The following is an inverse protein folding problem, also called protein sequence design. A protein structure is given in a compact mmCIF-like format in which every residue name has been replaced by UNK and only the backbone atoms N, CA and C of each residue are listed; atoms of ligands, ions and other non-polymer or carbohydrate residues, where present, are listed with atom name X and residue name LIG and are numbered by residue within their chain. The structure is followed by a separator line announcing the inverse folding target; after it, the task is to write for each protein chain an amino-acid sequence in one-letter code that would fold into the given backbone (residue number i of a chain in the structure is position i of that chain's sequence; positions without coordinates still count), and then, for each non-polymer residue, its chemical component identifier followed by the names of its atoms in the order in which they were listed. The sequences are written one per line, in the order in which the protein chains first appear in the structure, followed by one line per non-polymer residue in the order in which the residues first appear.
data_IF_369372089539
#
_entry.id   IF_369372089539
#
_cell.length_a   1.000
_cell.length_b   1.000
_cell.length_c   1.000
_cell.angle_alpha   90.00
_cell.angle_beta   90.00
_cell.angle_gamma   90.00
#
_symmetry.space_group_name_H-M   'P 1'
#
loop_
_entity.id
_entity.type
_entity.pdbx_description
1 polymer ?
#
# COMPACT_ATOMS: atom_id res chain seq x y z
N UNK A 1 -64.60 11.09 37.52
CA UNK A 1 -64.35 11.98 36.63
C UNK A 1 -62.36 11.70 36.96
N UNK A 2 -62.05 11.90 38.20
CA UNK A 2 -61.03 12.56 38.91
C UNK A 2 -60.15 11.31 38.61
N UNK A 3 -60.51 9.85 38.90
CA UNK A 3 -59.46 8.89 39.30
C UNK A 3 -59.86 8.07 37.48
N UNK A 4 -60.65 8.69 36.67
CA UNK A 4 -59.88 8.90 34.88
C UNK A 4 -58.51 9.61 34.69
N UNK A 5 -58.76 10.63 34.83
CA UNK A 5 -57.96 11.78 35.02
C UNK A 5 -56.51 11.07 34.96
N UNK A 6 -56.64 10.79 37.05
CA UNK A 6 -55.09 10.19 37.70
C UNK A 6 -54.73 8.73 36.50
N UNK A 7 -55.51 8.11 36.07
CA UNK A 7 -54.99 6.64 35.41
C UNK A 7 -54.65 7.06 34.12
N UNK A 8 -55.41 8.41 33.21
CA UNK A 8 -54.41 8.74 31.69
C UNK A 8 -53.27 9.16 32.47
N UNK A 9 -53.20 10.21 33.59
CA UNK A 9 -51.75 10.60 34.10
C UNK A 9 -50.54 9.81 34.37
N UNK A 10 -51.01 8.87 35.01
CA UNK A 10 -50.32 7.21 34.88
C UNK A 10 -49.91 6.61 34.23
N UNK A 11 -50.61 6.60 32.88
CA UNK A 11 -50.61 5.61 31.57
C UNK A 11 -49.69 7.03 30.66
N UNK A 12 -49.71 8.23 30.53
CA UNK A 12 -48.72 9.31 29.86
C UNK A 12 -47.42 8.64 30.40
N UNK A 13 -47.49 9.07 31.90
CA UNK A 13 -45.37 9.19 32.86
C UNK A 13 -45.28 7.76 32.16
N UNK A 14 -46.04 6.70 32.22
CA UNK A 14 -45.70 5.23 32.09
C UNK A 14 -44.85 5.02 30.75
N UNK A 15 -45.70 5.71 29.39
CA UNK A 15 -45.44 5.79 28.04
C UNK A 15 -43.87 6.71 28.19
N UNK A 16 -44.11 7.65 28.53
CA UNK A 16 -42.82 8.86 28.34
C UNK A 16 -41.35 8.10 29.29
N UNK A 17 -41.88 7.36 30.41
CA UNK A 17 -40.47 6.53 30.87
C UNK A 17 -40.42 5.68 30.02
N UNK A 18 -41.12 4.65 29.48
CA UNK A 18 -40.50 3.59 28.21
C UNK A 18 -39.77 3.88 27.12
N UNK A 19 -40.47 5.53 26.48
CA UNK A 19 -39.38 5.96 25.32
C UNK A 19 -38.35 6.37 25.99
N UNK A 20 -38.16 6.87 27.00
CA UNK A 20 -37.39 7.65 27.83
C UNK A 20 -36.03 6.48 27.48
N UNK A 21 -36.69 4.91 28.40
CA UNK A 21 -35.72 3.78 28.52
C UNK A 21 -35.48 3.31 27.00
N UNK A 22 -36.18 3.23 26.39
CA UNK A 22 -36.11 3.02 25.01
C UNK A 22 -35.09 3.50 23.73
N UNK A 23 -35.16 5.02 23.74
CA UNK A 23 -34.34 5.86 23.84
C UNK A 23 -32.80 5.79 24.28
N UNK A 24 -32.70 5.69 25.53
CA UNK A 24 -31.28 5.67 26.20
C UNK A 24 -30.68 3.86 25.56
N UNK A 25 -31.55 3.07 25.69
CA UNK A 25 -31.09 1.62 25.00
C UNK A 25 -30.39 2.34 23.40
N UNK A 26 -31.41 2.85 22.42
CA UNK A 26 -30.89 2.86 21.04
C UNK A 26 -29.80 3.71 21.13
N UNK A 27 -29.37 4.65 21.84
CA UNK A 27 -28.32 5.77 21.76
C UNK A 27 -27.36 4.53 21.91
N UNK A 28 -27.37 3.49 23.43
CA UNK A 28 -25.86 3.09 23.73
C UNK A 28 -25.79 2.10 22.52
N UNK A 29 -26.75 1.11 22.20
CA UNK A 29 -26.61 -0.02 20.66
C UNK A 29 -25.93 1.15 19.68
N UNK A 30 -26.07 2.31 19.44
CA UNK A 30 -26.09 3.34 18.53
C UNK A 30 -24.46 4.39 18.60
N UNK A 31 -24.05 3.90 19.89
CA UNK A 31 -23.28 5.20 20.08
C UNK A 31 -21.51 5.52 19.53
N UNK A 32 -21.73 4.26 18.57
CA UNK A 32 -20.39 4.26 18.06
C UNK A 32 -20.80 4.64 16.24
N UNK A 33 -21.99 4.57 16.02
CA UNK A 33 -22.06 4.97 14.73
C UNK A 33 -22.70 6.78 14.68
N UNK A 34 -22.94 7.09 15.91
CA UNK A 34 -23.83 8.25 16.18
C UNK A 34 -22.20 9.47 16.68
N UNK A 35 -21.09 8.96 16.83
CA UNK A 35 -19.84 9.11 17.64
C UNK A 35 -19.22 9.50 15.77
N UNK A 36 -19.37 8.26 15.08
CA UNK A 36 -18.83 8.44 13.80
C UNK A 36 -19.24 9.52 12.88
N UNK A 37 -20.72 9.72 12.58
CA UNK A 37 -21.42 11.29 12.02
C UNK A 37 -20.87 12.07 12.66
N UNK A 38 -21.06 12.08 13.67
CA UNK A 38 -20.30 13.43 14.70
C UNK A 38 -19.16 14.04 13.95
N UNK A 39 -18.07 12.82 14.34
CA UNK A 39 -16.86 13.19 13.72
C UNK A 39 -16.91 13.42 12.73
N UNK A 40 -17.21 12.79 11.44
CA UNK A 40 -17.25 13.56 9.85
C UNK A 40 -17.87 14.46 9.87
N UNK A 41 -19.12 14.92 10.52
CA UNK A 41 -19.36 16.23 10.14
C UNK A 41 -19.04 17.53 10.83
N UNK A 42 -17.82 16.90 11.83
CA UNK A 42 -16.97 18.18 12.31
C UNK A 42 -15.60 17.90 11.51
N UNK A 43 -14.79 17.05 10.88
CA UNK A 43 -13.56 16.98 10.07
C UNK A 43 -14.14 18.24 8.90
N UNK A 44 -13.09 18.55 8.84
CA UNK A 44 -13.39 19.76 7.22
C UNK A 44 -12.25 18.73 6.69
N UNK A 45 -12.77 18.19 5.50
CA UNK A 45 -12.33 17.32 4.76
C UNK A 45 -11.58 18.15 3.54
N UNK A 46 -9.92 17.77 3.57
CA UNK A 46 -9.30 18.08 2.96
C UNK A 46 -9.57 17.85 1.22
N UNK A 47 -9.25 18.71 0.30
CA UNK A 47 -9.56 18.76 -1.14
C UNK A 47 -8.93 17.13 -1.44
N UNK A 48 -7.96 17.19 -1.62
CA UNK A 48 -7.03 15.75 -1.66
C UNK A 48 -7.84 14.60 -1.01
N UNK A 49 -8.59 14.66 0.18
CA UNK A 49 -9.49 13.54 0.85
C UNK A 49 -10.73 13.07 0.21
N UNK A 50 -11.54 14.70 -0.12
CA UNK A 50 -12.53 14.22 -1.26
C UNK A 50 -12.36 13.70 -2.88
N UNK A 51 -10.97 14.05 -3.03
CA UNK A 51 -10.64 13.52 -4.55
C UNK A 51 -10.56 12.01 -4.46
N UNK A 52 -9.87 11.68 -3.65
CA UNK A 52 -9.41 9.68 -3.32
C UNK A 52 -11.75 9.27 -2.87
N UNK A 53 -12.21 10.23 -2.43
CA UNK A 53 -13.40 9.31 -2.03
C UNK A 53 -13.96 9.11 -3.93
N UNK A 54 -14.01 10.25 -4.30
CA UNK A 54 -14.38 10.21 -6.00
C UNK A 54 -13.78 9.31 -6.60
N UNK A 55 -12.54 9.43 -6.73
CA UNK A 55 -11.34 8.34 -7.54
C UNK A 55 -11.88 6.42 -7.01
N UNK A 56 -11.71 6.53 -5.54
CA UNK A 56 -12.19 5.45 -5.33
C UNK A 56 -13.42 5.13 -5.48
N UNK A 57 -14.16 5.72 -5.72
CA UNK A 57 -15.76 4.93 -6.16
C UNK A 57 -16.26 4.94 -4.66
N UNK A 58 -16.16 5.54 -3.62
CA UNK A 58 -16.34 5.10 -2.24
C UNK A 58 -17.89 5.73 -2.21
N UNK A 59 -19.32 5.09 -1.84
CA UNK A 59 -20.48 5.12 -1.32
C UNK A 59 -20.54 6.49 -0.46
N UNK A 60 -21.63 6.53 0.21
CA UNK A 60 -21.74 7.50 1.35
C UNK A 60 -21.12 6.96 2.68
N UNK A 61 -22.03 5.52 2.78
CA UNK A 61 -21.32 4.98 3.86
C UNK A 61 -19.46 4.78 4.29
N UNK A 62 -19.11 4.60 2.45
CA UNK A 62 -17.33 4.38 2.90
C UNK A 62 -17.05 5.50 2.95
N UNK A 63 -17.40 6.66 2.48
CA UNK A 63 -17.09 8.30 2.60
C UNK A 63 -17.19 8.73 4.14
N UNK A 64 -18.39 8.39 5.13
CA UNK A 64 -18.79 8.33 6.39
C UNK A 64 -17.32 7.69 7.14
N UNK A 65 -16.89 6.42 6.80
CA UNK A 65 -16.19 5.55 7.86
C UNK A 65 -14.27 6.58 7.01
N UNK A 66 -14.16 6.41 5.86
CA UNK A 66 -13.16 7.22 5.61
C UNK A 66 -13.03 8.74 6.48
N UNK A 67 -13.83 9.72 6.51
CA UNK A 67 -13.72 11.15 6.77
C UNK A 67 -14.56 11.25 8.15
N UNK A 68 -14.61 10.19 9.39
CA UNK A 68 -14.78 9.68 10.57
C UNK A 68 -13.65 9.23 10.80
N UNK A 69 -12.78 8.61 10.18
CA UNK A 69 -11.30 8.30 10.60
C UNK A 69 -10.42 9.27 10.35
N UNK A 70 -10.75 10.76 10.15
CA UNK A 70 -9.79 12.41 9.91
C UNK A 70 -8.54 11.54 9.04
N UNK A 71 -8.42 11.38 7.92
CA UNK A 71 -7.24 10.88 7.43
C UNK A 71 -6.64 11.90 6.91
N UNK A 72 -4.77 12.08 7.28
CA UNK A 72 -4.34 12.99 7.39
C UNK A 72 -3.20 12.19 6.35
N UNK A 73 -3.14 13.18 4.92
CA UNK A 73 -1.91 12.77 4.32
C UNK A 73 -0.73 13.67 5.15
N UNK A 74 0.36 13.06 5.38
CA UNK A 74 2.04 13.20 6.07
C UNK A 74 2.62 13.04 5.38
N UNK A 75 3.89 14.08 5.34
CA UNK A 75 5.52 14.02 4.43
C UNK A 75 6.26 12.76 4.82
N UNK A 76 6.65 12.00 4.32
CA UNK A 76 8.14 11.42 4.61
C UNK A 76 8.60 11.32 5.56
N UNK A 77 9.10 12.12 6.55
CA UNK A 77 9.97 12.63 7.27
C UNK A 77 9.28 12.64 8.27
N UNK A 78 7.59 12.89 8.72
CA UNK A 78 7.33 12.67 9.68
C UNK A 78 5.89 11.33 9.95
N UNK A 79 6.30 10.50 8.70
CA UNK A 79 4.96 9.02 8.43
C UNK A 79 5.53 7.88 9.06
N UNK A 80 6.94 8.13 9.72
CA UNK A 80 6.78 6.88 10.62
C UNK A 80 6.93 7.40 12.21
N UNK A 81 6.32 8.41 12.41
CA UNK A 81 5.77 8.68 13.89
C UNK A 81 4.36 8.06 14.37
N UNK A 82 3.63 7.97 12.83
CA UNK A 82 2.44 7.30 13.21
C UNK A 82 1.96 6.17 12.82
N UNK A 83 3.16 5.57 11.74
CA UNK A 83 2.33 4.25 11.43
C UNK A 83 4.02 3.43 11.25
N UNK A 84 4.10 2.63 12.11
CA UNK A 84 5.79 2.09 12.70
C UNK A 84 5.91 0.36 12.51
N UNK A 85 5.27 0.01 11.04
CA UNK A 85 5.87 -0.84 10.50
C UNK A 85 6.58 -1.23 9.48
N UNK A 86 7.80 -2.10 9.37
CA UNK A 86 8.86 -1.94 7.95
C UNK A 86 7.98 -3.00 7.55
N UNK A 87 7.35 -2.91 6.67
CA UNK A 87 6.89 -3.55 5.27
C UNK A 87 8.58 -3.84 4.54
N UNK A 88 8.83 -5.19 4.09
CA UNK A 88 9.79 -5.45 3.09
C UNK A 88 8.78 -5.15 1.48
N UNK A 89 9.42 -4.89 0.81
CA UNK A 89 9.18 -4.31 -0.66
C UNK A 89 9.13 -2.44 -1.02
N UNK A 90 7.43 -2.51 -0.85
CA UNK A 90 6.67 -1.12 -1.40
C UNK A 90 6.57 -0.39 -0.01
N UNK A 91 6.96 -0.49 1.28
CA UNK A 91 6.74 0.04 2.49
C UNK A 91 5.22 -0.01 2.82
N UNK A 92 5.04 0.77 3.71
CA UNK A 92 3.67 1.09 4.47
C UNK A 92 3.41 2.39 4.38
N UNK A 93 2.95 2.78 3.08
CA UNK A 93 2.10 3.96 2.80
C UNK A 93 1.05 4.83 2.89
N UNK A 94 -0.06 3.63 4.23
CA UNK A 94 -0.84 4.10 5.28
C UNK A 94 -0.60 3.60 6.18
N UNK A 95 -1.48 3.86 7.29
CA UNK A 95 -2.66 2.88 8.23
C UNK A 95 -3.64 3.61 8.95
N UNK A 96 -4.09 2.81 9.61
CA UNK A 96 -5.07 2.89 10.82
C UNK A 96 -5.18 2.19 11.55
N UNK A 97 -4.90 3.21 12.57
CA UNK A 97 -4.28 3.03 13.83
C UNK A 97 -5.45 3.13 15.26
N UNK A 98 -5.65 1.87 15.77
CA UNK A 98 -7.22 1.83 16.12
C UNK A 98 -7.21 2.52 17.87
N UNK A 99 -5.55 3.11 18.43
CA UNK A 99 -5.81 4.04 19.50
C UNK A 99 -6.21 5.00 18.99
N UNK A 100 -6.39 6.23 18.13
CA UNK A 100 -6.90 7.57 17.98
C UNK A 100 -7.92 7.15 16.78
N UNK A 101 -8.32 6.26 16.10
CA UNK A 101 -9.54 5.56 15.11
C UNK A 101 -8.48 6.72 13.77
N UNK A 102 -7.52 6.82 13.56
CA UNK A 102 -7.26 7.60 12.55
C UNK A 102 -6.72 7.10 11.75
N UNK A 103 -6.69 7.65 10.49
CA UNK A 103 -6.09 6.84 9.27
C UNK A 103 -4.65 8.09 8.84
N UNK A 104 -3.59 7.62 8.62
CA UNK A 104 -2.61 8.41 8.49
C UNK A 104 -1.82 7.99 6.84
N UNK A 105 -1.92 8.78 6.30
CA UNK A 105 -1.51 8.49 4.78
C UNK A 105 -0.33 8.91 4.07
N UNK A 106 0.85 8.76 3.41
CA UNK A 106 1.74 8.63 3.10
C UNK A 106 1.65 9.51 2.13
N UNK A 107 2.43 11.17 1.95
CA UNK A 107 2.57 11.81 0.57
C UNK A 107 3.77 11.41 -0.21
N UNK A 108 2.69 11.12 -1.41
CA UNK A 108 3.06 10.41 -2.65
C UNK A 108 3.84 11.82 -3.68
N UNK A 109 5.15 11.99 -3.87
CA UNK A 109 5.21 13.02 -4.35
C UNK A 109 5.94 12.38 -6.01
N UNK A 110 5.75 11.12 -6.26
CA UNK A 110 6.08 11.13 -8.08
C UNK A 110 4.83 11.17 -8.58
N UNK A 111 4.61 11.82 -9.95
CA UNK A 111 3.05 11.70 -10.26
C UNK A 111 2.64 10.86 -11.38
N UNK A 112 3.66 9.80 -11.31
CA UNK A 112 3.24 8.33 -12.18
C UNK A 112 3.00 7.58 -10.87
N UNK A 113 2.82 7.67 -9.65
CA UNK A 113 2.17 7.10 -8.39
C UNK A 113 1.06 8.03 -7.87
N UNK A 114 0.20 8.58 -8.81
CA UNK A 114 -0.33 9.42 -8.66
C UNK A 114 -2.34 9.02 -8.15
N UNK A 115 -2.07 7.55 -8.60
CA UNK A 115 -3.61 6.54 -8.33
C UNK A 115 -2.99 5.72 -7.07
N UNK A 116 -2.03 5.85 -6.27
CA UNK A 116 -1.63 4.77 -4.98
C UNK A 116 -2.35 5.66 -3.90
N UNK A 117 -2.19 6.97 -3.97
CA UNK A 117 -2.92 7.59 -2.22
C UNK A 117 -4.56 7.05 -2.73
N UNK A 118 -5.58 7.54 -3.38
CA UNK A 118 -6.63 6.85 -3.45
C UNK A 118 -7.01 5.44 -2.85
N UNK A 119 -5.96 4.62 -3.83
CA UNK A 119 -6.33 2.97 -3.07
C UNK A 119 -5.68 2.92 -1.69
N UNK A 120 -5.02 3.77 -1.16
CA UNK A 120 -4.24 3.31 0.06
C UNK A 120 -5.36 4.03 1.06
N UNK A 121 -5.83 4.48 0.60
CA UNK A 121 -7.10 5.69 1.21
C UNK A 121 -8.38 4.46 1.80
N UNK A 122 -8.78 4.33 0.15
CA UNK A 122 -9.76 3.10 0.16
C UNK A 122 -9.15 1.69 1.35
N UNK A 123 -8.72 1.46 1.02
CA UNK A 123 -7.94 0.20 2.03
C UNK A 123 -7.54 0.37 3.44
N UNK A 124 -6.94 1.44 4.03
CA UNK A 124 -6.97 2.21 5.43
C UNK A 124 -8.59 3.09 5.85
N UNK A 125 -9.46 2.73 4.62
CA UNK A 125 -10.78 2.91 5.62
C UNK A 125 -11.69 1.90 5.36
N UNK A 126 -11.21 0.63 5.30
CA UNK A 126 -11.20 -0.71 5.12
C UNK A 126 -10.95 -1.37 5.93
N UNK A 127 -9.80 -1.04 6.58
CA UNK A 127 -9.28 -1.36 8.06
C UNK A 127 -10.09 -0.32 9.10
N UNK A 128 -10.80 0.46 9.04
CA UNK A 128 -12.12 1.24 10.03
C UNK A 128 -12.76 0.59 10.04
N UNK A 129 -13.28 -0.09 9.03
CA UNK A 129 -14.71 -0.77 8.78
C UNK A 129 -14.10 -2.11 9.60
N UNK A 130 -13.10 -2.79 9.67
CA UNK A 130 -12.98 -3.83 9.68
C UNK A 130 -13.01 -3.74 11.63
N UNK A 131 -12.19 -2.78 12.09
CA UNK A 131 -12.44 -2.69 13.38
C UNK A 131 -13.80 -2.43 14.10
N UNK A 132 -14.27 -1.55 13.28
CA UNK A 132 -15.75 -1.16 13.35
C UNK A 132 -16.55 -2.50 13.68
N UNK A 133 -16.89 -4.00 12.85
CA UNK A 133 -17.55 -5.26 13.14
C UNK A 133 -17.41 -5.46 14.53
N UNK A 134 -18.48 -6.21 14.84
CA UNK A 134 -18.37 -7.39 15.82
C UNK A 134 -17.66 -8.53 15.31
N UNK A 135 -17.18 -9.41 16.45
CA UNK A 135 -16.23 -10.20 16.17
C UNK A 135 -17.51 -11.47 15.44
N UNK A 136 -18.96 -11.41 15.75
CA UNK A 136 -19.43 -12.48 14.67
C UNK A 136 -19.58 -11.82 13.30
N UNK A 137 -19.41 -11.06 13.13
CA UNK A 137 -19.71 -10.16 11.48
C UNK A 137 -17.84 -10.62 10.57
N UNK A 138 -17.03 -10.54 11.76
CA UNK A 138 -15.73 -10.54 11.32
C UNK A 138 -15.83 -12.49 11.16
N UNK A 139 -16.21 -13.39 12.04
CA UNK A 139 -15.86 -14.66 12.05
C UNK A 139 -16.93 -14.82 10.67
N UNK A 140 -17.76 -14.11 10.95
CA UNK A 140 -18.62 -14.58 8.95
C UNK A 140 -17.81 -14.50 7.55
N UNK A 141 -17.13 -13.27 8.05
CA UNK A 141 -16.18 -12.94 6.27
C UNK A 141 -15.27 -13.23 6.79
N UNK A 142 -14.57 -14.11 7.51
CA UNK A 142 -13.17 -14.91 7.30
C UNK A 142 -13.11 -15.73 6.91
N UNK A 143 -13.86 -17.15 6.68
CA UNK A 143 -13.98 -18.27 5.68
C UNK A 143 -14.12 -17.59 4.47
N UNK A 144 -14.88 -16.75 3.38
CA UNK A 144 -15.00 -15.85 2.48
C UNK A 144 -14.01 -14.89 1.67
N UNK A 145 -13.08 -14.76 2.71
CA UNK A 145 -11.66 -14.01 2.25
C UNK A 145 -10.81 -15.10 2.25
N UNK A 146 -10.81 -15.94 3.35
CA UNK A 146 -10.12 -17.07 2.61
C UNK A 146 -10.20 -18.09 1.49
N UNK A 147 -11.69 -18.13 1.10
CA UNK A 147 -11.79 -18.65 -0.34
C UNK A 147 -11.76 -17.80 -1.01
N UNK A 148 -11.67 -16.63 -1.23
CA UNK A 148 -11.34 -15.35 -2.17
C UNK A 148 -9.81 -15.91 -2.49
N UNK A 149 -8.98 -15.71 -1.21
CA UNK A 149 -7.40 -15.82 -1.38
C UNK A 149 -6.53 -17.01 -1.98
N UNK A 150 -7.87 -18.10 -1.22
CA UNK A 150 -7.27 -19.58 -1.98
C UNK A 150 -6.88 -19.62 -3.89
N UNK A 151 -8.27 -19.24 -3.97
CA UNK A 151 -8.73 -18.69 -6.40
C UNK A 151 -7.13 -18.27 -6.48
N UNK A 152 -6.32 -17.68 -5.68
CA UNK A 152 -5.26 -17.04 -6.23
C UNK A 152 -4.35 -17.92 -6.60
N UNK A 153 -3.39 -17.89 -8.05
CA UNK A 153 -2.45 -18.58 -8.06
C UNK A 153 -1.15 -18.96 -6.62
N UNK A 154 -0.36 -19.32 -6.51
CA UNK A 154 0.95 -19.35 -5.40
C UNK A 154 1.73 -18.10 -5.85
N UNK A 155 2.03 -17.99 -7.51
CA UNK A 155 2.89 -16.73 -7.61
C UNK A 155 1.96 -15.60 -7.73
N UNK A 156 0.75 -15.44 -7.53
CA UNK A 156 0.40 -14.41 -6.81
C UNK A 156 1.13 -13.34 -5.86
N UNK A 157 1.39 -11.92 -6.24
CA UNK A 157 2.07 -10.79 -5.52
C UNK A 157 1.63 -11.37 -3.66
N UNK A 158 -0.13 -11.43 -3.94
CA UNK A 158 -0.20 -11.00 -2.78
C UNK A 158 -0.06 -12.14 -1.94
N UNK A 159 0.14 -13.61 -2.50
CA UNK A 159 0.73 -14.61 -1.57
C UNK A 159 1.79 -14.30 -0.85
N UNK A 160 3.02 -13.89 -1.41
CA UNK A 160 3.82 -13.55 -0.58
C UNK A 160 3.66 -12.39 0.55
N UNK A 161 2.76 -11.17 -0.01
CA UNK A 161 2.31 -10.05 0.80
C UNK A 161 1.60 -10.49 1.90
N UNK A 162 0.77 -11.50 1.82
CA UNK A 162 0.04 -11.84 3.26
C UNK A 162 1.28 -12.63 3.82
N UNK A 163 2.17 -13.55 3.62
CA UNK A 163 2.81 -14.72 4.17
C UNK A 163 4.04 -13.54 5.15
N UNK A 164 4.36 -12.28 4.67
CA UNK A 164 5.01 -11.32 5.60
C UNK A 164 4.45 -10.55 6.47
N UNK A 165 2.67 -9.98 6.12
CA UNK A 165 1.83 -9.65 7.49
C UNK A 165 1.98 -10.50 8.24
N UNK A 166 1.34 -11.63 7.72
CA UNK A 166 1.48 -13.15 8.62
C UNK A 166 2.70 -13.00 9.42
N UNK A 167 3.70 -13.15 8.86
CA UNK A 167 5.29 -13.52 10.15
C UNK A 167 4.97 -12.33 10.90
N UNK A 168 4.94 -11.18 10.68
CA UNK A 168 4.88 -10.17 11.96
C UNK A 168 3.99 -9.48 12.82
N UNK A 169 2.60 -10.15 12.05
CA UNK A 169 1.40 -10.53 13.33
C UNK A 169 0.50 -11.11 12.79
N UNK A 170 0.34 -12.55 13.33
CA UNK A 170 -0.49 -13.52 12.98
C UNK A 170 -1.76 -12.90 12.60
N UNK A 171 -2.31 -12.14 13.59
CA UNK A 171 -3.56 -11.35 13.82
C UNK A 171 -4.42 -10.40 12.93
N UNK A 172 -2.78 -10.24 12.25
CA UNK A 172 -3.29 -8.74 11.05
C UNK A 172 -3.71 -9.80 9.78
N UNK A 173 -3.48 -10.92 9.63
CA UNK A 173 -4.19 -11.59 8.17
C UNK A 173 -5.11 -11.58 7.77
N UNK A 174 -6.36 -11.58 8.20
CA UNK A 174 -7.62 -11.35 8.44
C UNK A 174 -8.14 -9.90 8.10
N UNK A 175 -7.66 -9.07 8.67
CA UNK A 175 -7.96 -7.56 8.41
C UNK A 175 -7.17 -7.28 7.17
N UNK A 176 -6.38 -7.35 6.72
CA UNK A 176 -5.46 -7.19 5.40
C UNK A 176 -5.97 -8.01 4.42
N UNK A 177 -6.41 -9.37 4.51
CA UNK A 177 -6.94 -10.14 3.34
C UNK A 177 -8.31 -9.01 3.34
N UNK A 178 -8.93 -8.86 3.90
CA UNK A 178 -10.71 -7.57 3.98
C UNK A 178 -10.06 -6.78 3.10
N UNK A 179 -8.85 -6.04 3.22
CA UNK A 179 -8.94 -4.53 3.01
C UNK A 179 -8.14 -4.55 1.16
N UNK A 180 -7.09 -5.42 1.20
CA UNK A 180 -6.33 -5.88 -0.30
C UNK A 180 -7.59 -6.68 -1.31
N UNK A 181 -8.16 -7.65 -0.09
CA UNK A 181 -9.51 -8.25 -1.55
C UNK A 181 -10.00 -6.96 -2.35
N UNK A 182 -10.59 -6.10 -1.12
CA UNK A 182 -11.62 -5.30 -1.54
C UNK A 182 -10.71 -3.99 -2.39
N UNK A 183 -9.97 -3.75 -2.14
CA UNK A 183 -9.37 -2.85 -3.21
C UNK A 183 -8.36 -3.21 -4.25
N UNK A 184 -7.82 -4.67 -4.56
CA UNK A 184 -7.00 -5.03 -5.45
C UNK A 184 -7.37 -6.04 -6.00
N UNK A 185 -8.29 -7.00 -5.69
CA UNK A 185 -8.89 -8.44 -6.31
C UNK A 185 -10.18 -7.85 -7.22
N UNK A 186 -9.79 -7.78 -8.37
CA UNK A 186 -11.18 -7.63 -9.46
C UNK A 186 -12.66 -8.56 -9.43
N UNK A 187 -11.85 -9.83 -9.76
CA UNK A 187 -12.88 -11.01 -9.15
C UNK A 187 -12.98 -11.47 -7.69
N UNK A 188 -14.05 -11.33 -7.35
CA UNK A 188 -14.47 -11.71 -5.93
C UNK A 188 -15.91 -12.66 -5.62
N UNK A 189 -16.31 -13.90 -4.64
CA UNK A 189 -17.27 -14.42 -4.58
C UNK A 189 -18.34 -13.50 -4.35
N UNK A 190 -19.29 -13.61 -4.94
CA UNK A 190 -20.92 -12.92 -5.15
C UNK A 190 -21.02 -12.05 -4.06
N UNK A 191 -20.90 -13.16 -2.47
CA UNK A 191 -21.14 -12.48 -1.02
C UNK A 191 -20.51 -11.75 -0.67
N UNK A 192 -18.74 -11.31 -1.18
CA UNK A 192 -18.36 -10.03 -0.32
C UNK A 192 -18.16 -8.75 -1.59
N UNK A 193 -18.61 -9.44 -2.98
CA UNK A 193 -18.96 -8.12 -3.32
C UNK A 193 -20.46 -7.67 -3.16
N UNK A 194 -21.51 -8.23 -2.73
CA UNK A 194 -22.43 -7.70 -2.04
C UNK A 194 -22.07 -6.65 -0.55
N UNK A 195 -21.32 -7.37 0.15
CA UNK A 195 -20.46 -6.80 1.62
C UNK A 195 -19.69 -5.59 0.83
N UNK A 196 -18.62 -5.88 0.01
CA UNK A 196 -18.21 -4.58 -0.42
C UNK A 196 -18.97 -3.14 -1.32
N UNK A 197 -19.96 -3.55 -1.65
CA UNK A 197 -21.17 -2.78 -2.16
C UNK A 197 -21.84 -1.85 -1.53
N UNK A 198 -21.62 -2.03 0.24
CA UNK A 198 -21.72 -0.92 1.41
C UNK A 198 -20.73 -0.13 1.03
N UNK A 199 -19.73 0.00 0.66
CA UNK A 199 -18.91 0.95 1.15
C UNK A 199 -17.98 1.41 -0.23
N UNK A 200 -18.56 0.68 -1.16
CA UNK A 200 -18.06 1.30 -2.69
C UNK A 200 -19.55 1.39 -3.76
N UNK A 201 -19.63 2.32 -4.52
CA UNK A 201 -20.80 2.86 -5.43
C UNK A 201 -20.43 2.14 -6.34
N UNK A 202 -19.28 2.24 -6.89
CA UNK A 202 -18.53 1.64 -7.83
C UNK A 202 -16.70 0.92 -7.77
N UNK A 203 -16.58 -0.50 -7.13
CA UNK A 203 -15.52 -0.68 -6.50
C UNK A 203 -14.60 -1.04 -7.71
N UNK A 204 -14.85 -0.91 -9.23
CA UNK A 204 -14.22 -1.39 -10.36
C UNK A 204 -13.18 0.05 -10.39
N UNK A 205 -13.67 1.22 -9.55
CA UNK A 205 -12.79 2.36 -9.78
C UNK A 205 -10.86 1.94 -8.88
N UNK A 206 -11.22 1.71 -7.59
CA UNK A 206 -10.42 1.58 -6.91
C UNK A 206 -9.22 0.50 -7.15
N UNK A 207 -10.65 -0.82 -7.79
CA UNK A 207 -9.20 -1.73 -8.18
C UNK A 207 -8.48 -1.44 -9.69
N UNK A 208 -9.31 -0.64 -10.39
CA UNK A 208 -8.34 -0.02 -11.86
C UNK A 208 -7.47 0.82 -11.78
N UNK A 209 -7.67 1.64 -10.27
CA UNK A 209 -6.30 2.35 -9.59
C UNK A 209 -5.13 1.38 -9.31
N UNK A 210 -5.59 0.68 -8.43
CA UNK A 210 -4.33 0.10 -8.09
C UNK A 210 -3.88 -1.21 -9.63
N UNK A 211 -4.02 -1.70 -10.43
CA UNK A 211 -3.99 -2.18 -11.63
C UNK A 211 -3.13 -0.88 -12.09
N UNK A 212 -3.02 0.09 -12.39
CA UNK A 212 -2.23 1.13 -12.98
C UNK A 212 -0.78 1.47 -12.00
N UNK A 213 -1.91 0.90 -10.37
CA UNK A 213 0.05 1.16 -9.96
C UNK A 213 0.78 0.27 -9.89
N UNK A 214 0.41 -0.78 -9.74
CA UNK A 214 1.40 -2.14 -10.47
C UNK A 214 1.80 -2.42 -11.96
N UNK A 215 1.04 -1.76 -12.75
CA UNK A 215 1.59 -1.56 -14.17
C UNK A 215 2.31 -0.55 -14.19
N UNK A 216 2.96 0.15 -13.22
CA UNK A 216 3.89 1.10 -13.03
C UNK A 216 4.81 0.29 -12.52
N UNK A 217 4.83 0.08 -11.40
CA UNK A 217 5.93 -0.98 -10.76
C UNK A 217 6.42 -2.41 -11.52
N UNK A 218 5.56 -2.65 -12.38
CA UNK A 218 6.50 -3.79 -13.65
C UNK A 218 7.08 -2.98 -14.40
N UNK A 219 6.85 -1.85 -15.09
CA UNK A 219 7.87 -1.48 -15.63
C UNK A 219 9.07 -0.76 -15.41
N UNK A 220 8.62 -0.26 -14.36
CA UNK A 220 10.00 0.58 -13.21
C UNK A 220 11.16 -0.90 -13.11
N UNK A 221 10.61 -2.26 -12.85
CA UNK A 221 11.06 -3.03 -12.71
C UNK A 221 11.80 -3.76 -13.67
N UNK A 222 10.93 -3.92 -15.34
CA UNK A 222 11.81 -4.39 -16.18
C UNK A 222 12.94 -2.71 -16.90
N UNK A 223 12.64 -2.19 -16.36
CA UNK A 223 13.65 -0.96 -16.90
C UNK A 223 14.71 -1.25 -15.89
N UNK A 224 14.76 -1.50 -14.70
CA UNK A 224 16.52 -1.61 -14.29
C UNK A 224 16.67 -2.95 -14.23
N UNK A 225 15.85 -4.15 -14.91
CA UNK A 225 16.60 -5.25 -15.11
C UNK A 225 17.12 -4.88 -16.67
N UNK A 226 16.81 -4.29 -17.43
CA UNK A 226 17.32 -3.63 -18.83
C UNK A 226 18.70 -3.22 -18.47
N UNK A 227 18.86 -1.84 -17.36
CA UNK A 227 19.93 -1.38 -17.11
C UNK A 227 20.92 -2.32 -16.71
N UNK A 228 20.30 -2.85 -15.79
CA UNK A 228 21.32 -4.03 -14.74
C UNK A 228 22.09 -4.99 -15.93
N UNK A 229 21.29 -5.34 -17.10
CA UNK A 229 21.90 -5.84 -17.81
C UNK A 229 22.97 -5.71 -19.15
N UNK A 230 22.63 -4.13 -19.19
CA UNK A 230 23.40 -3.67 -19.92
C UNK A 230 24.71 -2.72 -18.88
N UNK A 231 24.73 -2.57 -17.89
CA UNK A 231 26.00 -2.38 -16.74
C UNK A 231 26.66 -3.67 -16.71
N UNK A 232 26.44 -5.29 -16.77
CA UNK A 232 26.90 -6.16 -16.65
C UNK A 232 27.91 -6.33 -17.59
N UNK A 233 26.62 -5.87 -19.13
CA UNK A 233 27.81 -5.74 -20.67
C UNK A 233 28.76 -4.86 -20.89
N UNK A 234 28.85 -3.83 -19.88
CA UNK A 234 29.84 -2.88 -20.26
C UNK A 234 30.93 -3.30 -19.17
N UNK A 235 31.03 -3.97 -17.95
CA UNK A 235 31.75 -4.25 -16.87
C UNK A 235 32.51 -5.11 -18.09
N UNK A 236 31.94 -5.74 -18.25
CA UNK A 236 32.26 -6.88 -19.13
C UNK A 236 33.44 -6.67 -20.47
N UNK A 237 32.91 -5.73 -20.93
CA UNK A 237 33.30 -5.22 -21.90
C UNK A 237 34.93 -4.08 -21.60
N UNK A 238 34.61 -3.82 -20.54
CA UNK A 238 35.86 -2.92 -19.97
C UNK A 238 36.62 -3.91 -19.19
N UNK A 239 36.45 -4.94 -19.16
CA UNK A 239 37.33 -6.05 -18.28
C UNK A 239 38.22 -6.40 -19.23
N UNK A 240 37.75 -6.99 -20.43
CA UNK A 240 38.09 -7.45 -22.20
C UNK A 240 39.32 -6.68 -22.36
N UNK A 241 38.94 -5.04 -22.72
CA UNK A 241 40.14 -4.05 -23.23
C UNK A 241 41.08 -4.12 -21.93
N UNK A 242 40.69 -4.07 -20.86
CA UNK A 242 41.63 -3.64 -19.68
C UNK A 242 42.55 -4.80 -20.10
N UNK A 243 42.39 -6.28 -20.35
CA UNK A 243 43.21 -7.13 -20.39
C UNK A 243 44.07 -7.08 -21.33
N UNK A 244 43.60 -6.62 -22.65
CA UNK A 244 44.04 -6.48 -23.73
C UNK A 244 44.89 -5.26 -23.39
N UNK A 245 44.85 -4.36 -23.54
CA UNK A 245 45.82 -3.25 -22.41
C UNK A 245 46.56 -3.83 -21.53
N UNK A 246 46.71 -4.55 -20.63
CA UNK A 246 47.86 -5.13 -19.96
C UNK A 246 48.90 -5.89 -20.48
N UNK A 247 48.26 -7.26 -21.59
CA UNK A 247 48.89 -7.68 -22.33
C UNK A 247 49.65 -7.00 -23.33
N UNK A 248 49.49 -5.83 -24.09
CA UNK A 248 50.09 -5.18 -25.43
C UNK A 248 50.96 -4.45 -24.74
N UNK A 249 50.65 -4.20 -23.35
CA UNK A 249 51.43 -2.97 -22.57
C UNK A 249 53.03 -4.16 -22.05
N UNK A 250 52.31 -5.22 -21.50
CA UNK A 250 53.61 -6.41 -21.27
C UNK A 250 54.45 -6.82 -22.28
N UNK A 251 53.80 -6.84 -23.62
CA UNK A 251 54.56 -6.96 -25.00
C UNK A 251 55.18 -5.73 -25.49
N UNK A 252 54.94 -4.80 -25.48
CA UNK A 252 55.53 -3.48 -25.35
C UNK A 252 56.89 -3.36 -24.81
N UNK A 253 56.49 -3.11 -23.30
CA UNK A 253 57.74 -2.98 -22.21
C UNK A 253 58.68 -4.14 -22.83
N UNK A 254 58.70 -6.00 -22.95
CA UNK A 254 59.76 -6.40 -23.81
C UNK A 254 60.74 -6.07 -24.67
N UNK A 255 59.36 -5.62 -25.69
CA UNK A 255 60.51 -5.09 -26.95
C UNK A 255 61.35 -3.88 -27.11
N UNK A 256 60.89 -2.53 -25.97
CA UNK A 256 61.52 -1.76 -25.89
C UNK A 256 62.69 -2.23 -24.82
N UNK A 257 62.92 -3.37 -24.13
CA UNK A 257 63.94 -4.00 -23.53
C UNK A 257 64.87 -4.73 -23.62
N UNK A 258 64.49 -5.46 -25.07
CA UNK A 258 65.39 -6.31 -26.11
C UNK A 258 65.96 -5.53 -27.26
N UNK A 259 65.10 -3.71 -27.57
CA UNK A 259 65.47 -2.82 -28.04
C UNK A 259 67.14 -2.57 -27.59
N UNK A 260 66.54 -2.09 -26.46
CA UNK A 260 67.80 -1.64 -25.45
C UNK A 260 69.32 -2.07 -25.20
N UNK A 261 69.02 -3.24 -25.12
CA UNK A 261 69.76 -4.11 -24.75
C UNK A 261 70.10 -4.56 -26.04
N UNK A 262 69.82 -4.63 -27.49
CA UNK A 262 70.36 -4.83 -28.80
C UNK A 262 71.26 -3.18 -28.31
N UNK A 263 70.74 -1.96 -28.32
CA UNK A 263 71.47 -0.81 -28.81
C UNK A 263 72.28 -0.48 -28.12
N UNK A 264 72.89 -1.08 -26.62
CA UNK A 264 73.66 -0.93 -25.98
C UNK A 264 75.04 -1.96 -25.74
N UNK A 265 74.72 -2.94 -26.85
CA UNK A 265 75.86 -4.19 -27.49
C UNK A 265 76.92 -3.67 -28.42
N UNK A 266 77.66 -3.58 -28.24
CA UNK A 266 78.84 -2.38 -29.29
C UNK A 266 79.00 -3.60 -31.03
N UNK A 267 78.60 -2.83 -32.23
CA UNK A 267 78.61 -3.98 -33.20
C UNK A 267 77.24 -4.69 -33.46
N UNK A 268 76.25 -4.40 -32.48
CA UNK A 268 75.16 -4.86 -32.62
C UNK A 268 74.01 -4.19 -34.09
N UNK A 269 74.24 -3.14 -34.84
CA UNK A 269 73.88 -1.91 -35.52
C UNK A 269 74.85 -1.81 -36.20
N UNK A 270 75.31 -2.47 -37.92
CA UNK A 270 76.20 -2.45 -38.51
C UNK A 270 76.22 -1.13 -39.17
N UNK A 271 74.78 -0.41 -39.21
CA UNK A 271 74.56 0.81 -39.97
C UNK A 271 73.68 1.50 -39.40
N UNK A 272 73.83 3.17 -39.54
CA UNK A 272 72.90 4.13 -38.85
C UNK A 272 71.24 3.70 -39.58
N UNK A 273 71.16 3.60 -40.58
CA UNK A 273 69.92 2.93 -41.27
C UNK A 273 69.25 1.28 -40.71
N UNK A 274 70.06 0.84 -39.70
CA UNK A 274 69.29 -0.19 -38.92
C UNK A 274 69.14 0.23 -37.63
N UNK A 275 69.41 1.50 -36.69
CA UNK A 275 69.46 2.15 -35.88
C UNK A 275 67.90 2.73 -35.97
N UNK A 276 67.83 3.72 -37.23
CA UNK A 276 66.54 4.29 -37.35
C UNK A 276 65.13 3.29 -37.47
#
# INVERSE_FOLDING_TARGET
RLRAGLALLALGALALQGGAAWGALWVVENERNIKDQLVAYQFDTPESVASYIEQAGLSETGALYLTASQPRVVPSFEFGRYCARNEPGIGVLGCYTTRDSRIYLYDVTDPRLDSMEPVVAAHEMLHAVWFRKTTTEQDALAPLLEEAFATLGSEHPLVERIATYEADDPASRIPELYSIIGTEIREVPNALEAHYSQYFDDRSKVVDLADRVYRVFDTLQAELEQLSNELNSRNAEIEGLRFTYEETSRVLAADIGAFNEKANTPGAFPSKSQFE
#
